data_IF_362178496614
#
_entry.id   IF_362178496614
#
_cell.length_a   1.000
_cell.length_b   1.000
_cell.length_c   1.000
_cell.angle_alpha   90.00
_cell.angle_beta   90.00
_cell.angle_gamma   90.00
#
_symmetry.space_group_name_H-M   'P 1'
#
loop_
_entity.id
_entity.type
_entity.pdbx_description
1 polymer ?
#
# COMPACT_ATOMS: atom_id res chain seq x y z
N UNK A 1 -15.18 -14.50 -12.02
CA UNK A 1 -16.53 -15.11 -11.06
C UNK A 1 -15.91 -16.11 -9.79
N UNK A 2 -14.87 -16.64 -9.59
CA UNK A 2 -13.69 -17.77 -8.52
C UNK A 2 -13.28 -17.00 -7.68
N UNK A 3 -12.43 -15.69 -8.23
CA UNK A 3 -11.49 -14.96 -7.89
C UNK A 3 -12.07 -14.25 -6.84
N UNK A 4 -13.41 -13.59 -7.42
CA UNK A 4 -14.42 -12.02 -6.82
C UNK A 4 -15.12 -13.05 -5.35
N UNK A 5 -15.76 -13.92 -6.00
CA UNK A 5 -16.23 -15.36 -4.22
C UNK A 5 -15.12 -14.85 -3.36
N UNK A 6 -14.20 -15.80 -3.61
CA UNK A 6 -13.08 -16.11 -2.70
C UNK A 6 -12.64 -14.75 -2.26
N UNK A 7 -12.38 -13.60 -2.74
CA UNK A 7 -12.15 -12.02 -1.97
C UNK A 7 -13.15 -11.93 -1.20
N UNK A 8 -14.29 -11.72 -1.37
CA UNK A 8 -15.45 -11.69 -0.66
C UNK A 8 -16.09 -12.47 1.25
N UNK A 9 -15.45 -14.03 0.81
CA UNK A 9 -14.97 -14.94 1.82
C UNK A 9 -13.99 -14.30 3.11
N UNK A 10 -12.56 -14.38 2.25
CA UNK A 10 -11.83 -14.10 2.95
C UNK A 10 -11.61 -12.34 3.45
N UNK A 11 -12.69 -11.82 3.03
CA UNK A 11 -13.22 -10.18 4.05
C UNK A 11 -13.94 -10.73 5.04
N UNK A 12 -14.47 -12.15 4.98
CA UNK A 12 -15.63 -12.13 6.26
C UNK A 12 -15.10 -12.89 6.93
N UNK A 13 -13.75 -13.93 6.69
CA UNK A 13 -13.03 -14.03 7.87
C UNK A 13 -12.29 -13.44 8.27
N UNK A 14 -11.92 -12.55 7.53
CA UNK A 14 -10.97 -11.38 8.43
C UNK A 14 -11.82 -10.32 9.60
N UNK A 15 -12.91 -10.39 8.87
CA UNK A 15 -14.05 -9.79 9.83
C UNK A 15 -14.29 -10.20 11.36
N UNK A 16 -14.82 -11.86 11.18
CA UNK A 16 -14.68 -12.38 12.64
C UNK A 16 -13.39 -12.90 12.84
N UNK A 17 -12.13 -12.82 12.73
CA UNK A 17 -10.87 -12.85 13.18
C UNK A 17 -10.70 -11.38 13.94
N UNK A 18 -10.77 -10.31 13.61
CA UNK A 18 -11.08 -9.45 14.29
C UNK A 18 -12.28 -9.07 15.26
N UNK A 19 -13.45 -9.59 15.42
CA UNK A 19 -14.24 -9.10 16.32
C UNK A 19 -14.16 -10.45 16.93
N UNK A 20 -12.96 -11.41 17.13
CA UNK A 20 -12.90 -12.37 18.00
C UNK A 20 -11.42 -11.60 18.70
N UNK A 21 -11.18 -10.85 18.41
CA UNK A 21 -9.50 -10.35 18.90
C UNK A 21 -9.39 -9.21 18.24
N UNK A 22 -9.67 -7.99 18.80
CA UNK A 22 -9.15 -6.19 18.22
C UNK A 22 -8.18 -5.77 18.82
N UNK A 23 -6.88 -7.10 19.66
CA UNK A 23 -5.85 -6.25 19.68
C UNK A 23 -4.76 -7.15 19.35
N UNK A 24 -5.39 -8.01 17.72
CA UNK A 24 -4.54 -8.60 17.01
C UNK A 24 -3.95 -8.28 16.24
N UNK A 25 -2.48 -7.65 16.05
CA UNK A 25 -2.32 -6.85 14.83
C UNK A 25 -2.60 -7.15 13.39
N UNK A 26 -2.54 -8.99 13.64
CA UNK A 26 -2.74 -9.58 12.33
C UNK A 26 -4.44 -9.55 11.69
N UNK A 27 -4.97 -9.40 12.27
CA UNK A 27 -6.38 -9.21 12.34
C UNK A 27 -7.09 -8.34 11.29
N UNK A 28 -6.27 -6.99 12.16
CA UNK A 28 -6.44 -5.64 11.73
C UNK A 28 -5.52 -5.71 10.05
N UNK A 29 -4.48 -6.43 10.05
CA UNK A 29 -3.91 -6.21 8.73
C UNK A 29 -4.77 -7.02 8.16
N UNK A 30 -4.91 -8.11 7.90
CA UNK A 30 -5.89 -9.06 7.17
C UNK A 30 -7.03 -8.27 6.35
N UNK A 31 -7.83 -7.70 7.72
CA UNK A 31 -9.13 -6.99 7.22
C UNK A 31 -9.10 -5.88 6.57
N UNK A 32 -7.85 -5.44 6.49
CA UNK A 32 -7.38 -4.04 5.84
C UNK A 32 -6.90 -4.28 4.52
N UNK A 33 -6.53 -5.61 4.32
CA UNK A 33 -5.95 -6.14 2.74
C UNK A 33 -7.61 -6.41 2.00
N UNK A 34 -7.89 -7.48 2.50
CA UNK A 34 -9.04 -8.34 2.17
C UNK A 34 -10.46 -7.19 1.78
N UNK A 35 -10.13 -6.16 2.49
CA UNK A 35 -11.53 -4.72 2.19
C UNK A 35 -10.84 -4.06 1.54
N UNK A 36 -9.48 -3.98 0.88
CA UNK A 36 -9.23 -3.76 -0.54
C UNK A 36 -9.40 -4.16 -1.91
N UNK A 37 -8.95 -5.34 -1.04
CA UNK A 37 -9.38 -6.39 -2.52
C UNK A 37 -10.73 -6.17 -3.28
N UNK A 38 -11.54 -6.41 -2.03
CA UNK A 38 -13.15 -6.04 -2.40
C UNK A 38 -13.28 -4.79 -3.31
N UNK A 39 -12.90 -3.44 -2.18
CA UNK A 39 -12.81 -2.27 -3.44
C UNK A 39 -12.82 -2.69 -4.81
N UNK A 40 -11.39 -3.47 -5.34
CA UNK A 40 -11.94 -3.92 -6.92
C UNK A 40 -12.97 -3.88 -7.38
N UNK A 41 -13.64 -4.98 -7.14
CA UNK A 41 -14.81 -4.72 -7.31
C UNK A 41 -15.88 -4.58 -7.42
N UNK A 42 -15.72 -3.30 -5.99
CA UNK A 42 -16.99 -2.18 -5.96
C UNK A 42 -17.22 -0.94 -6.49
N UNK A 43 -16.05 -0.84 -7.39
CA UNK A 43 -15.80 0.74 -7.77
C UNK A 43 -15.31 1.61 -7.32
N UNK A 44 -15.21 2.84 -7.84
CA UNK A 44 -14.67 3.57 -7.49
C UNK A 44 -15.10 4.75 -6.00
N UNK A 45 -16.23 4.50 -5.72
CA UNK A 45 -17.22 5.27 -4.68
C UNK A 45 -16.63 4.21 -3.69
N UNK A 46 -16.68 3.09 -3.47
CA UNK A 46 -16.29 2.39 -2.55
C UNK A 46 -15.62 2.18 -2.14
N UNK A 47 -14.11 2.00 -2.99
CA UNK A 47 -12.58 2.42 -2.83
C UNK A 47 -12.69 3.75 -2.23
N UNK A 48 -12.96 4.71 -2.11
CA UNK A 48 -12.90 5.59 -1.98
C UNK A 48 -13.26 5.73 -0.12
N UNK A 49 -14.47 5.18 0.01
CA UNK A 49 -15.14 5.09 1.42
C UNK A 49 -14.45 3.97 2.09
N UNK A 50 -14.11 3.11 1.31
CA UNK A 50 -13.28 1.93 2.50
C UNK A 50 -11.55 2.39 2.81
N UNK A 51 -11.37 3.90 1.60
CA UNK A 51 -9.99 3.92 2.29
C UNK A 51 -9.88 4.38 3.73
N UNK A 52 -10.72 5.04 4.04
CA UNK A 52 -10.42 5.38 5.64
C UNK A 52 -10.26 4.50 6.72
N UNK A 53 -11.14 3.49 6.37
CA UNK A 53 -11.02 2.20 7.38
C UNK A 53 -9.66 1.57 7.11
N UNK A 54 -9.70 1.14 5.78
CA UNK A 54 -8.20 0.76 6.01
C UNK A 54 -7.31 1.32 6.61
N UNK A 55 -7.23 2.70 6.52
CA UNK A 55 -6.15 3.11 6.74
C UNK A 55 -6.07 3.10 8.31
N UNK A 56 -7.31 3.41 8.99
CA UNK A 56 -7.52 3.13 10.27
C UNK A 56 -7.22 1.99 10.79
N UNK A 57 -7.56 0.75 10.37
CA UNK A 57 -6.88 -0.93 10.53
C UNK A 57 -5.13 -1.08 10.15
N UNK A 58 -4.40 -0.08 9.17
CA UNK A 58 -3.50 -0.03 9.15
C UNK A 58 -2.55 0.25 10.19
N UNK A 59 -2.98 1.71 10.63
CA UNK A 59 -2.42 2.15 11.59
C UNK A 59 -2.33 1.63 12.98
N UNK A 60 -3.66 0.80 13.13
CA UNK A 60 -3.67 0.20 14.13
C UNK A 60 -2.89 -0.87 14.96
N UNK A 61 -2.77 -1.75 13.35
CA UNK A 61 -2.15 -2.97 12.93
C UNK A 61 -0.54 -2.06 13.32
N UNK A 62 0.23 -1.10 12.83
CA UNK A 62 1.52 -0.64 13.19
C UNK A 62 1.72 -0.70 14.59
N UNK A 63 0.42 0.36 15.52
CA UNK A 63 0.70 0.71 17.10
C UNK A 63 0.68 -0.52 17.42
N UNK A 64 -0.21 -2.21 17.10
CA UNK A 64 -0.08 -3.17 17.46
C UNK A 64 1.43 -3.88 17.43
N UNK A 65 1.84 -4.00 16.67
CA UNK A 65 3.06 -4.66 16.07
C UNK A 65 3.81 -3.25 15.16
N UNK A 66 4.68 -2.88 15.62
CA UNK A 66 5.63 -1.57 14.72
C UNK A 66 6.87 -2.29 14.02
N UNK A 67 6.82 -3.30 14.21
CA UNK A 67 7.87 -4.40 13.53
C UNK A 67 7.11 -5.17 12.38
N UNK A 68 6.04 -5.21 12.02
CA UNK A 68 5.27 -5.96 10.78
C UNK A 68 5.61 -4.84 9.59
N UNK A 69 6.62 -5.36 9.37
CA UNK A 69 7.06 -4.68 7.56
C UNK A 69 5.66 -4.38 6.84
N UNK A 70 4.77 -5.68 6.45
CA UNK A 70 4.08 -5.52 5.89
C UNK A 70 3.00 -4.47 5.95
N UNK A 71 2.46 -4.45 7.43
CA UNK A 71 1.87 -2.94 7.55
C UNK A 71 2.19 -1.71 7.27
N UNK A 72 3.06 -1.74 7.82
CA UNK A 72 4.27 -0.28 7.52
C UNK A 72 4.64 -0.48 6.10
N UNK A 73 4.64 -0.97 5.28
CA UNK A 73 4.89 -1.19 3.64
C UNK A 73 3.22 -0.29 2.88
N UNK A 74 2.42 -1.38 3.47
CA UNK A 74 0.55 -1.51 2.75
C UNK A 74 0.58 0.28 3.19
N UNK A 75 0.52 0.76 4.62
CA UNK A 75 0.65 2.28 4.45
C UNK A 75 1.17 3.14 3.74
N UNK A 76 2.15 3.16 3.57
CA UNK A 76 3.49 3.79 2.36
C UNK A 76 2.39 3.14 1.09
N UNK A 77 1.92 2.55 0.84
CA UNK A 77 1.34 2.23 -0.83
C UNK A 77 -0.22 3.41 -0.25
N UNK A 78 -0.81 3.16 0.60
CA UNK A 78 -1.79 4.22 1.29
C UNK A 78 -1.59 5.52 0.15
N UNK A 79 -0.38 5.60 1.20
CA UNK A 79 -0.02 7.45 1.23
C UNK A 79 0.55 7.26 -0.03
N UNK A 80 1.48 6.70 -1.00
CA UNK A 80 1.61 6.81 -2.44
C UNK A 80 0.15 6.85 -3.27
N UNK A 81 -0.78 5.82 -2.71
CA UNK A 81 -1.77 6.31 -3.79
C UNK A 81 -2.85 7.60 -3.90
N UNK A 82 -2.87 8.19 -2.22
CA UNK A 82 -3.79 9.27 -1.98
C UNK A 82 -2.64 10.50 -2.78
N UNK A 83 -1.29 10.42 -2.68
CA UNK A 83 -0.96 11.18 -3.44
C UNK A 83 -1.04 11.88 -4.65
N UNK A 84 -0.86 10.76 -5.52
CA UNK A 84 -1.44 10.38 -7.06
C UNK A 84 -2.19 10.39 -7.22
N UNK A 85 -3.64 10.56 -7.10
CA UNK A 85 -4.68 10.41 -6.77
C UNK A 85 -5.01 11.24 -8.08
N UNK A 86 -5.86 11.18 -9.11
CA UNK A 86 -6.16 11.96 -10.13
C UNK A 86 -7.26 12.91 -9.59
N UNK A 87 -7.15 13.91 -10.23
CA UNK A 87 -8.13 15.44 -9.70
C UNK A 87 -9.15 14.92 -10.07
N UNK A 88 -9.58 14.12 -11.07
CA UNK A 88 -11.58 13.73 -10.89
C UNK A 88 -11.62 12.87 -9.85
N UNK A 89 -10.89 12.12 -9.29
CA UNK A 89 -11.30 11.14 -7.97
C UNK A 89 -11.36 12.51 -6.92
N UNK A 90 -10.51 12.91 -6.52
CA UNK A 90 -10.24 14.16 -5.44
C UNK A 90 -11.93 14.65 -5.29
N UNK A 91 -12.35 14.94 -6.62
CA UNK A 91 -13.82 15.39 -6.69
C UNK A 91 -14.59 14.71 -6.31
N UNK A 92 -14.92 13.19 -6.40
CA UNK A 92 -15.65 12.33 -6.17
C UNK A 92 -15.30 12.02 -4.68
N UNK A 93 -14.55 11.98 -4.23
CA UNK A 93 -14.19 12.02 -2.59
C UNK A 93 -14.55 13.17 -2.22
N UNK A 94 -14.64 14.38 -2.38
CA UNK A 94 -15.19 15.65 -1.96
C UNK A 94 -16.71 15.53 -1.96
N UNK A 95 -17.01 14.67 -2.66
CA UNK A 95 -18.74 14.62 -2.85
C UNK A 95 -19.10 13.69 -2.07
N UNK A 96 -18.49 12.96 -1.57
CA UNK A 96 -18.72 11.55 -0.46
C UNK A 96 -18.56 11.88 1.01
N UNK A 97 -17.26 12.42 1.14
CA UNK A 97 -16.83 13.07 2.49
C UNK A 97 -16.52 14.91 2.02
N UNK A 98 -16.44 15.26 3.67
CA UNK A 98 -16.28 16.68 4.07
C UNK A 98 -14.77 16.80 3.56
N UNK A 99 -13.76 16.09 3.62
CA UNK A 99 -12.11 16.04 3.56
C UNK A 99 -12.10 14.95 3.20
N UNK A 100 -11.83 15.47 1.71
CA UNK A 100 -11.22 13.23 1.12
C UNK A 100 -9.73 12.84 1.66
N UNK A 101 -9.66 11.26 1.66
CA UNK A 101 -8.57 11.06 2.13
C UNK A 101 -7.43 11.63 1.26
N UNK A 102 -6.54 12.32 1.89
CA UNK A 102 -5.41 13.02 0.78
C UNK A 102 -3.46 12.26 2.23
N UNK A 103 -2.63 12.41 1.34
CA UNK A 103 -1.56 12.26 1.84
C UNK A 103 -0.27 13.24 0.61
N UNK A 104 1.17 12.83 1.16
CA UNK A 104 1.94 13.42 0.08
C UNK A 104 3.07 11.73 0.22
N UNK A 105 3.44 12.82 -1.10
CA UNK A 105 5.38 11.19 -1.32
C UNK A 105 6.09 11.37 -0.27
N UNK A 106 6.05 12.18 0.55
CA UNK A 106 6.78 12.28 1.69
C UNK A 106 6.62 11.45 2.72
N UNK A 107 5.09 11.19 3.31
CA UNK A 107 4.58 10.31 4.07
C UNK A 107 4.76 8.66 3.61
N UNK A 108 4.63 8.37 2.13
CA UNK A 108 4.72 7.38 1.59
C UNK A 108 6.23 6.93 1.52
N UNK A 109 7.11 7.94 1.33
CA UNK A 109 8.82 7.67 1.70
C UNK A 109 9.09 7.12 2.89
N UNK A 110 8.66 7.92 3.52
CA UNK A 110 8.50 7.65 5.07
C UNK A 110 8.27 6.10 6.22
N UNK A 111 6.92 5.92 5.33
CA UNK A 111 6.44 4.52 5.48
C UNK A 111 7.37 3.37 4.79
N UNK A 112 7.15 3.13 3.52
CA UNK A 112 8.67 2.73 3.18
C UNK A 112 10.07 2.00 3.54
N UNK A 113 10.28 3.58 3.88
CA UNK A 113 11.61 3.41 4.69
C UNK A 113 11.75 2.90 5.85
N UNK A 114 10.49 3.31 6.56
CA UNK A 114 10.34 2.51 7.97
C UNK A 114 9.90 0.58 7.61
N UNK A 115 9.39 0.30 7.03
CA UNK A 115 9.34 -0.89 6.47
C UNK A 115 10.82 -1.50 5.80
N UNK A 116 11.70 -0.74 4.94
CA UNK A 116 13.04 -1.69 4.68
C UNK A 116 13.99 -1.37 5.77
N UNK A 117 13.84 -0.53 6.75
CA UNK A 117 14.60 0.09 8.26
C UNK A 117 14.99 -1.17 8.90
N UNK A 118 14.53 -2.01 8.91
CA UNK A 118 15.00 -3.48 9.82
C UNK A 118 16.12 -4.18 9.02
N UNK A 119 16.77 -3.95 7.99
CA UNK A 119 18.43 -4.18 7.51
C UNK A 119 19.02 -2.92 6.98
N UNK A 120 18.39 -1.63 7.18
CA UNK A 120 19.17 -0.66 5.84
C UNK A 120 19.23 0.29 6.54
N UNK A 121 19.57 0.78 7.63
CA UNK A 121 20.15 1.95 8.54
C UNK A 121 21.41 2.63 8.53
N UNK A 122 21.79 1.44 7.62
CA UNK A 122 23.42 2.32 7.17
C UNK A 122 23.83 3.06 5.83
N UNK A 123 22.92 2.87 4.95
CA UNK A 123 22.84 3.13 4.36
C UNK A 123 21.68 4.21 3.32
N UNK A 124 22.07 5.24 3.50
CA UNK A 124 21.77 6.25 2.28
C UNK A 124 20.78 7.56 2.49
N UNK A 125 21.64 8.32 1.59
CA UNK A 125 21.14 9.85 1.23
C UNK A 125 20.47 9.39 -0.62
N UNK A 126 19.89 10.12 -0.94
CA UNK A 126 19.39 10.74 -2.25
C UNK A 126 19.77 10.35 -3.38
N UNK A 127 19.20 10.55 -4.09
CA UNK A 127 18.81 10.05 -5.60
C UNK A 127 19.82 8.83 -5.72
N UNK A 128 20.67 8.44 -5.47
CA UNK A 128 21.61 7.26 -5.42
C UNK A 128 20.49 6.37 -4.67
N UNK A 129 20.49 6.63 -3.69
CA UNK A 129 19.42 5.41 -3.24
C UNK A 129 17.84 5.14 -3.98
N UNK A 130 16.79 6.50 -4.86
CA UNK A 130 16.27 5.85 -5.85
C UNK A 130 16.45 4.44 -6.98
N UNK A 131 17.90 5.36 -7.32
CA UNK A 131 18.74 4.51 -8.25
C UNK A 131 18.95 3.09 -8.00
N UNK A 132 19.49 3.09 -6.99
CA UNK A 132 19.72 1.97 -6.43
C UNK A 132 18.65 1.01 -5.57
N UNK A 133 17.24 1.25 -5.41
CA UNK A 133 16.29 0.39 -5.04
C UNK A 133 15.31 0.12 -6.09
N UNK A 134 15.85 0.68 -7.33
CA UNK A 134 15.26 0.47 -8.60
C UNK A 134 15.57 -0.83 -9.20
N UNK A 135 16.99 -0.83 -9.15
CA UNK A 135 18.14 -2.02 -9.50
C UNK A 135 18.10 -2.88 -8.41
N UNK A 136 17.59 -2.84 -7.51
CA UNK A 136 17.25 -3.50 -6.37
C UNK A 136 16.00 -4.89 -6.39
N UNK A 137 15.12 -3.58 -6.84
CA UNK A 137 13.64 -4.06 -7.62
C UNK A 137 13.82 -4.78 -8.77
N UNK A 138 14.38 -4.72 -9.74
CA UNK A 138 14.69 -5.23 -10.86
C UNK A 138 15.21 -6.17 -10.81
N UNK A 139 16.26 -6.65 -10.14
CA UNK A 139 17.15 -7.40 -9.99
C UNK A 139 16.42 -8.89 -8.75
N UNK A 140 15.17 -8.22 -7.87
CA UNK A 140 14.62 -9.60 -7.29
C UNK A 140 14.03 -10.39 -8.12
N UNK A 141 13.71 -11.39 -7.53
CA UNK A 141 13.33 -12.69 -8.18
C UNK A 141 11.93 -12.31 -8.26
N UNK A 142 11.21 -12.40 -9.05
CA UNK A 142 9.53 -12.54 -9.32
C UNK A 142 8.73 -13.55 -8.68
N UNK A 143 8.17 -13.47 -7.62
CA UNK A 143 7.08 -14.83 -7.90
C UNK A 143 5.56 -14.30 -7.98
N UNK A 144 4.96 -13.55 -8.42
CA UNK A 144 3.61 -12.59 -8.39
C UNK A 144 4.18 -11.91 -9.62
N UNK A 145 2.35 -12.14 -10.09
CA UNK A 145 2.34 -11.13 -11.49
C UNK A 145 2.95 -9.31 -10.87
N UNK A 146 2.80 -8.95 -9.95
CA UNK A 146 3.17 -7.99 -9.30
C UNK A 146 4.60 -7.45 -9.46
N UNK A 147 5.35 -8.58 -8.73
CA UNK A 147 6.59 -8.46 -8.72
C UNK A 147 7.19 -8.09 -10.57
N UNK A 148 6.53 -9.29 -11.69
CA UNK A 148 6.74 -8.69 -12.67
C UNK A 148 6.77 -7.29 -13.22
N UNK A 149 5.52 -6.74 -12.98
CA UNK A 149 5.26 -5.16 -13.70
C UNK A 149 6.12 -4.30 -12.45
N UNK A 150 6.83 -4.37 -11.31
CA UNK A 150 7.14 -4.00 -10.70
C UNK A 150 8.80 -3.91 -11.12
N UNK A 151 9.31 -5.26 -11.72
CA UNK A 151 10.38 -4.89 -12.32
C UNK A 151 10.73 -4.53 -13.84
N UNK A 152 9.42 -4.50 -14.47
CA UNK A 152 9.24 -3.95 -15.96
C UNK A 152 9.04 -2.48 -15.73
N UNK A 153 8.53 -1.88 -14.75
CA UNK A 153 8.77 -0.43 -14.46
C UNK A 153 10.08 0.00 -13.73
N UNK A 154 10.80 -0.45 -12.84
CA UNK A 154 12.23 -0.22 -12.59
C UNK A 154 12.89 0.17 -13.83
N UNK A 155 13.05 -1.36 -14.93
CA UNK A 155 13.94 -1.13 -15.97
C UNK A 155 13.69 -0.08 -16.56
N UNK A 156 12.29 0.45 -16.87
CA UNK A 156 11.96 1.52 -17.80
C UNK A 156 12.38 3.12 -16.87
N UNK A 157 11.91 2.93 -15.76
CA UNK A 157 12.37 3.70 -15.45
C UNK A 157 14.08 4.18 -14.81
N UNK A 158 14.70 3.64 -14.76
CA UNK A 158 16.06 3.14 -14.79
C UNK A 158 16.99 3.76 -16.38
N UNK A 159 16.04 3.31 -17.74
CA UNK A 159 16.44 4.01 -18.85
C UNK A 159 16.11 5.57 -18.86
N UNK A 160 15.19 6.07 -18.24
CA UNK A 160 14.82 7.25 -18.06
C UNK A 160 15.64 8.53 -17.62
N UNK A 161 16.21 7.53 -16.71
CA UNK A 161 17.38 8.20 -15.43
C UNK A 161 18.82 8.20 -15.85
N UNK A 162 18.84 7.62 -17.50
CA UNK A 162 20.38 7.85 -18.08
C UNK A 162 20.18 8.41 -19.01
N UNK A 163 18.90 8.63 -19.86
CA UNK A 163 18.73 9.51 -20.50
C UNK A 163 18.66 10.93 -20.55
N UNK A 164 18.33 11.49 -19.81
CA UNK A 164 18.31 13.02 -18.77
C UNK A 164 19.35 13.51 -18.31
N UNK A 165 20.24 13.18 -18.57
CA UNK A 165 21.56 13.70 -17.91
C UNK A 165 22.96 13.29 -18.86
#
# INVERSE_FOLDING_TARGET
>A
EEKKLLVYEALEYAKRALEKNESSFASHKWYAICLSDVGDYEGIKAKIANAYIIKEHFEKAIELNPKDATSIHLMGIWCYTFAEMPWYQRRIAKMLFATPPSSTYEKALGYFHRAEQGKTYLKLHNKKLAAFWLMKAKDYPAHTEEDKQIQTEAAQLLTSFSEKN
#
